data_IF_273517513557
#
_entry.id   IF_273517513557
#
_cell.length_a   1.000
_cell.length_b   1.000
_cell.length_c   1.000
_cell.angle_alpha   90.00
_cell.angle_beta   90.00
_cell.angle_gamma   90.00
#
_symmetry.space_group_name_H-M   'P 1'
#
loop_
_entity.id
_entity.type
_entity.pdbx_description
1 polymer ?
#
# COMPACT_ATOMS: atom_id res chain seq x y z
N UNK A 1 -10.55 -12.99 -25.02
CA UNK A 1 -9.42 -12.38 -24.17
C UNK A 1 -9.51 -11.45 -22.63
N UNK A 2 -9.70 -11.87 -21.72
CA UNK A 2 -10.04 -10.87 -20.22
C UNK A 2 -8.94 -10.38 -20.71
N UNK A 3 -9.02 -8.92 -21.16
CA UNK A 3 -8.03 -8.05 -20.54
C UNK A 3 -7.39 -8.16 -19.16
N UNK A 4 -6.22 -8.58 -18.72
CA UNK A 4 -6.68 -8.44 -16.68
C UNK A 4 -6.31 -7.03 -16.90
N UNK A 5 -7.22 -6.65 -15.88
CA UNK A 5 -7.44 -5.05 -16.18
C UNK A 5 -5.57 -4.36 -14.82
N UNK A 6 -4.93 -3.57 -15.61
CA UNK A 6 -3.70 -3.04 -15.03
C UNK A 6 -3.78 -2.12 -14.06
N UNK A 7 -4.67 -2.25 -13.59
CA UNK A 7 -5.12 -1.01 -12.08
C UNK A 7 -5.85 -1.57 -10.70
N UNK A 8 -5.59 -1.26 -10.04
CA UNK A 8 -7.11 -1.37 -9.03
C UNK A 8 -8.31 -0.95 -9.59
N UNK A 9 -8.96 -1.76 -9.05
CA UNK A 9 -10.62 -0.75 -9.02
C UNK A 9 -10.92 0.29 -8.51
N UNK A 10 -10.46 0.34 -7.02
CA UNK A 10 -10.68 1.41 -5.88
C UNK A 10 -10.02 2.42 -6.10
N UNK A 11 -8.74 2.38 -6.60
CA UNK A 11 -8.03 3.78 -6.08
C UNK A 11 -7.56 3.97 -7.80
N UNK A 12 -7.48 3.22 -8.73
CA UNK A 12 -7.38 3.64 -10.16
C UNK A 12 -5.33 3.33 -10.39
N UNK A 13 -5.01 3.37 -9.46
CA UNK A 13 -3.34 3.36 -9.32
C UNK A 13 -3.33 1.79 -9.90
N UNK A 14 -1.70 1.24 -9.74
CA UNK A 14 -1.00 0.14 -10.33
C UNK A 14 -1.74 -1.26 -9.27
N UNK A 15 -2.20 -2.14 -10.02
CA UNK A 15 -2.54 -3.51 -9.16
C UNK A 15 -1.19 -3.95 -9.12
N UNK A 16 -1.09 -4.97 -7.88
CA UNK A 16 0.14 -6.17 -7.47
C UNK A 16 0.83 -6.33 -8.67
N UNK A 17 0.13 -7.09 -9.78
CA UNK A 17 0.89 -7.30 -10.92
C UNK A 17 1.56 -6.45 -11.77
N UNK A 18 1.07 -4.76 -12.14
CA UNK A 18 1.33 -4.04 -12.64
C UNK A 18 2.66 -3.33 -12.08
N UNK A 19 2.26 -3.06 -10.34
CA UNK A 19 3.52 -2.51 -9.64
C UNK A 19 4.78 -3.36 -9.57
N UNK A 20 4.75 -4.52 -9.23
CA UNK A 20 5.77 -5.87 -9.27
C UNK A 20 6.71 -6.21 -10.61
N UNK A 21 5.49 -5.73 -11.68
CA UNK A 21 6.57 -5.75 -13.25
C UNK A 21 7.53 -4.57 -13.10
N UNK A 22 7.08 -3.53 -13.05
CA UNK A 22 7.91 -1.95 -12.72
C UNK A 22 9.08 -2.15 -11.81
N UNK A 23 8.72 -2.43 -10.52
CA UNK A 23 9.79 -2.98 -9.81
C UNK A 23 11.12 -3.64 -9.81
N UNK A 24 10.25 -4.96 -11.17
CA UNK A 24 11.36 -6.12 -11.38
C UNK A 24 12.26 -5.26 -12.61
N UNK A 25 11.60 -4.43 -13.50
CA UNK A 25 12.28 -3.42 -14.49
C UNK A 25 13.12 -2.16 -13.93
N UNK A 26 12.67 -1.89 -13.00
CA UNK A 26 13.94 -0.98 -12.46
C UNK A 26 14.97 -1.28 -11.40
N UNK A 27 14.52 -2.19 -11.11
CA UNK A 27 15.91 -3.60 -10.14
C UNK A 27 16.58 -4.06 -11.31
N UNK A 28 16.54 -3.97 -12.31
CA UNK A 28 17.30 -4.66 -13.74
C UNK A 28 17.83 -3.22 -14.38
N UNK A 29 17.24 -2.29 -14.05
CA UNK A 29 17.77 -1.10 -14.77
C UNK A 29 19.46 -0.79 -13.58
N UNK A 30 19.05 -0.49 -12.22
CA UNK A 30 19.81 -0.09 -11.30
C UNK A 30 20.61 -0.81 -11.71
N UNK A 31 20.83 -2.61 -11.46
CA UNK A 31 21.77 -3.72 -11.68
C UNK A 31 22.62 -3.37 -12.47
N UNK A 32 21.87 -2.95 -13.70
CA UNK A 32 23.21 -2.30 -14.86
C UNK A 32 23.69 -1.24 -14.51
N UNK A 33 22.93 -0.43 -14.70
CA UNK A 33 23.66 0.97 -14.45
C UNK A 33 24.11 1.83 -13.02
N UNK A 34 24.19 0.84 -12.43
CA UNK A 34 24.63 1.32 -10.41
C UNK A 34 23.39 2.61 -10.16
N UNK A 35 22.41 2.84 -10.84
CA UNK A 35 21.72 3.90 -9.89
C UNK A 35 21.09 3.23 -9.32
N UNK A 36 20.46 4.09 -7.62
CA UNK A 36 19.87 3.96 -6.76
C UNK A 36 18.25 3.60 -7.55
N UNK A 37 17.56 3.12 -6.67
CA UNK A 37 15.86 2.98 -6.52
C UNK A 37 15.65 2.67 -4.99
N UNK A 38 14.61 3.54 -4.64
CA UNK A 38 13.76 3.17 -3.18
C UNK A 38 12.73 2.78 -3.34
N UNK A 39 12.39 1.94 -2.31
CA UNK A 39 10.94 1.32 -2.01
C UNK A 39 10.32 2.48 -0.62
N UNK A 40 9.42 2.89 -0.95
CA UNK A 40 8.47 2.70 0.14
C UNK A 40 6.98 1.88 0.40
N UNK A 41 6.80 1.33 0.84
CA UNK A 41 5.92 0.37 1.92
C UNK A 41 4.80 1.28 2.86
N UNK A 42 3.65 1.88 2.66
CA UNK A 42 2.82 2.23 2.86
C UNK A 42 1.69 1.52 3.89
N UNK A 43 0.81 1.92 4.70
CA UNK A 43 -0.53 1.07 5.14
C UNK A 43 -1.15 2.44 6.23
N UNK A 44 -2.33 2.13 6.14
CA UNK A 44 -3.43 3.00 6.55
C UNK A 44 -3.26 2.57 7.81
N UNK A 45 -2.98 3.42 8.85
CA UNK A 45 -3.11 2.85 10.41
C UNK A 45 -4.67 2.55 11.10
N UNK A 46 -4.04 1.58 11.63
CA UNK A 46 -6.14 1.12 12.19
C UNK A 46 -6.86 0.94 11.35
N UNK A 47 -6.60 0.67 10.09
CA UNK A 47 -7.76 0.74 8.84
C UNK A 47 -8.77 -0.57 9.23
N UNK A 48 -8.51 -1.30 9.95
CA UNK A 48 -9.70 -2.44 10.41
C UNK A 48 -10.93 -1.66 11.69
N UNK A 49 -10.29 -0.73 12.32
CA UNK A 49 -10.84 0.09 13.72
C UNK A 49 -12.12 1.06 12.74
N UNK A 50 -11.08 1.60 11.59
CA UNK A 50 -12.23 2.53 10.79
C UNK A 50 -13.05 1.70 10.39
N UNK A 51 -12.80 0.78 9.25
CA UNK A 51 -13.87 0.07 8.87
C UNK A 51 -14.95 -0.47 10.15
N UNK A 52 -14.66 -1.21 11.26
CA UNK A 52 -15.74 -1.49 12.05
C UNK A 52 -16.29 -0.58 12.82
N UNK A 53 -15.88 0.93 13.06
CA UNK A 53 -16.38 1.81 13.38
C UNK A 53 -16.96 2.88 12.60
N UNK A 54 -16.76 2.77 11.56
CA UNK A 54 -17.64 3.91 10.67
C UNK A 54 -18.37 3.25 9.28
N UNK A 55 -17.77 1.81 9.07
CA UNK A 55 -18.48 1.06 7.45
C UNK A 55 -17.34 1.10 6.62
N UNK A 56 -17.31 0.24 6.30
CA UNK A 56 -16.41 0.34 4.97
C UNK A 56 -16.08 1.51 3.81
N UNK A 57 -17.40 1.65 3.61
CA UNK A 57 -17.62 2.73 2.58
C UNK A 57 -16.60 4.48 3.34
N UNK A 58 -16.02 4.18 4.45
CA UNK A 58 -15.30 5.29 4.73
C UNK A 58 -14.00 4.92 4.90
N UNK A 59 -13.24 3.55 5.04
CA UNK A 59 -12.53 2.94 4.70
C UNK A 59 -12.05 3.35 2.85
N UNK A 60 -13.07 3.12 2.25
CA UNK A 60 -12.66 2.98 0.65
C UNK A 60 -12.11 4.49 0.18
N UNK A 61 -13.15 5.59 0.83
CA UNK A 61 -12.95 6.74 1.30
C UNK A 61 -11.25 7.05 1.70
N UNK A 62 -10.72 6.55 2.92
CA UNK A 62 -9.69 6.27 3.47
C UNK A 62 -8.51 6.38 2.51
N UNK A 63 -8.92 4.97 1.55
CA UNK A 63 -8.20 4.40 1.11
C UNK A 63 -7.84 5.47 -0.35
N UNK A 64 -8.66 6.09 -0.72
CA UNK A 64 -8.70 6.59 -2.02
C UNK A 64 -8.03 8.35 -1.00
N UNK A 65 -8.42 8.79 -0.01
CA UNK A 65 -7.70 9.94 0.04
C UNK A 65 -6.12 9.88 0.19
N UNK A 66 -5.43 8.82 1.08
CA UNK A 66 -3.85 7.84 1.02
C UNK A 66 -3.91 8.24 -0.41
N UNK A 67 -4.15 6.88 -1.56
CA UNK A 67 -3.65 7.36 -2.51
C UNK A 67 -3.69 8.76 -3.44
N UNK A 68 -4.51 9.89 -3.09
CA UNK A 68 -4.64 11.01 -3.62
C UNK A 68 -3.07 12.22 -2.94
N UNK A 69 -3.10 11.98 -1.68
CA UNK A 69 -2.38 12.55 -0.97
C UNK A 69 -1.39 12.04 -1.17
N UNK A 70 -0.78 10.97 -1.39
CA UNK A 70 0.90 10.40 -1.92
C UNK A 70 1.03 10.87 -3.19
N UNK A 71 -0.15 10.37 -4.53
CA UNK A 71 -0.06 10.64 -5.83
C UNK A 71 0.72 12.68 -6.31
N UNK A 72 0.07 13.47 -5.03
CA UNK A 72 0.39 14.91 -5.04
C UNK A 72 1.77 14.85 -4.60
N UNK A 73 2.44 14.15 -4.04
CA UNK A 73 3.85 13.75 -2.58
C UNK A 73 5.04 13.70 -3.63
N UNK A 74 4.30 12.69 -5.30
CA UNK A 74 5.37 11.78 -6.08
C UNK A 74 5.50 12.36 -7.26
N UNK A 75 6.85 12.57 -7.85
CA UNK A 75 7.48 12.99 -9.17
C UNK A 75 6.30 11.86 -10.21
N UNK A 76 6.20 12.45 -11.72
CA UNK A 76 5.87 11.96 -12.87
C UNK A 76 6.83 10.40 -12.92
N UNK A 77 7.61 10.50 -12.48
CA UNK A 77 8.17 8.91 -13.23
C UNK A 77 8.02 7.89 -11.83
N UNK A 78 7.44 8.68 -10.40
CA UNK A 78 7.51 7.79 -9.52
C UNK A 78 6.43 6.84 -9.69
N UNK A 79 5.90 5.35 -9.23
CA UNK A 79 5.25 4.56 -9.69
C UNK A 79 4.40 4.14 -8.00
N UNK A 80 3.17 4.42 -8.15
CA UNK A 80 2.44 3.90 -6.92
C UNK A 80 1.59 2.33 -7.13
N UNK A 81 1.43 1.41 -6.47
CA UNK A 81 0.44 0.58 -6.80
C UNK A 81 0.03 -0.03 -4.99
N UNK A 82 -1.23 -0.87 -4.87
CA UNK A 82 -1.72 -1.25 -4.59
C UNK A 82 -1.54 -3.03 -3.93
N UNK A 83 -1.02 -3.81 -2.84
CA UNK A 83 -0.77 -4.90 -2.69
C UNK A 83 -1.94 -6.01 -1.96
N UNK A 84 -3.12 -6.52 -3.06
CA UNK A 84 -3.91 -6.87 -2.50
C UNK A 84 -2.78 -8.80 -2.02
N UNK A 85 -3.43 -9.03 -1.30
CA UNK A 85 -2.37 -10.16 -0.91
C UNK A 85 -3.32 -11.68 -1.51
N UNK A 86 -2.58 -12.49 -2.03
CA UNK A 86 -2.67 -14.01 -2.24
C UNK A 86 -3.87 -14.54 -1.67
N UNK A 87 -3.41 -14.12 0.25
CA UNK A 87 -4.73 -14.93 1.32
C UNK A 87 -5.98 -13.97 1.04
N UNK A 88 -5.80 -12.78 0.69
CA UNK A 88 -7.39 -11.91 0.30
C UNK A 88 -7.92 -12.23 -0.96
N UNK A 89 -7.13 -12.82 -2.56
CA UNK A 89 -7.88 -13.04 -3.38
C UNK A 89 -8.22 -14.54 -3.22
N UNK A 90 -7.69 -15.70 -2.29
CA UNK A 90 -8.19 -16.75 -1.96
C UNK A 90 -9.42 -16.91 -0.95
N UNK A 91 -9.61 -16.12 -0.49
CA UNK A 91 -10.36 -15.54 0.75
C UNK A 91 -11.89 -15.38 0.28
N UNK A 92 -11.72 -14.51 -0.96
CA UNK A 92 -13.04 -14.23 -1.92
C UNK A 92 -13.41 -15.36 -2.68
N UNK A 93 -12.36 -16.57 -3.02
CA UNK A 93 -12.68 -17.59 -3.79
C UNK A 93 -13.22 -18.82 -3.08
N UNK A 94 -12.92 -18.51 -1.51
CA UNK A 94 -13.55 -19.60 -1.21
C UNK A 94 -14.76 -19.53 -0.61
N UNK A 95 -15.02 -18.08 -0.22
CA UNK A 95 -16.32 -17.04 0.27
C UNK A 95 -17.17 -17.28 -0.98
N UNK A 96 -17.01 -16.77 -1.76
CA UNK A 96 -17.50 -16.96 -3.10
C UNK A 96 -18.14 -18.48 -3.52
N UNK A 97 -17.30 -19.79 -3.36
CA UNK A 97 -17.86 -20.77 -3.20
C UNK A 97 -19.07 -21.67 -2.54
N UNK A 98 -18.90 -20.90 -1.27
CA UNK A 98 -20.19 -21.18 -0.21
C UNK A 98 -20.98 -20.69 -0.42
N UNK A 99 -21.02 -19.12 -0.82
CA UNK A 99 -22.60 -18.25 -1.52
C UNK A 99 -22.83 -19.09 -2.66
N UNK A 100 -22.88 -20.28 -3.53
CA UNK A 100 -23.32 -20.72 -4.49
C UNK A 100 -24.12 -22.27 -3.85
N UNK A 101 -23.87 -23.11 -2.62
CA UNK A 101 -23.96 -23.57 -1.93
C UNK A 101 -25.42 -23.30 -0.84
N UNK A 102 -25.06 -21.87 0.12
CA UNK A 102 -26.51 -21.96 1.09
C UNK A 102 -27.51 -21.27 0.71
N UNK A 103 -27.87 -21.80 -0.18
CA UNK A 103 -29.71 -21.20 -0.90
C UNK A 103 -29.60 -19.29 -0.16
N UNK A 104 -28.70 -18.74 -0.42
CA UNK A 104 -28.75 -17.12 0.18
C UNK A 104 -29.55 -16.25 -0.95
N UNK A 105 -30.47 -15.23 -0.83
CA UNK A 105 -30.90 -14.17 -1.85
C UNK A 105 -29.74 -14.13 -2.27
N UNK A 106 -30.33 -13.74 -3.79
CA UNK A 106 -29.18 -12.31 -4.36
C UNK A 106 -29.00 -11.04 -4.28
N UNK A 107 -29.51 -10.88 -3.35
CA UNK A 107 -29.66 -9.28 -2.61
C UNK A 107 -28.30 -9.69 -1.29
N UNK A 108 -28.34 -10.86 -0.69
CA UNK A 108 -27.49 -11.19 0.60
C UNK A 108 -26.29 -11.72 -0.05
N UNK A 109 -26.26 -12.29 -1.58
CA UNK A 109 -25.24 -12.65 -2.11
C UNK A 109 -24.07 -11.43 -2.82
N UNK A 110 -24.84 -10.22 -3.32
CA UNK A 110 -24.20 -9.56 -3.50
C UNK A 110 -23.63 -8.45 -2.30
N UNK A 111 -24.32 -8.25 -1.10
CA UNK A 111 -23.72 -7.88 0.07
C UNK A 111 -22.73 -8.35 0.55
N UNK A 112 -22.66 -9.78 0.46
CA UNK A 112 -21.76 -10.85 1.47
C UNK A 112 -20.31 -10.23 0.02
N UNK A 113 -20.47 -10.59 -1.30
CA UNK A 113 -19.48 -10.70 -2.30
C UNK A 113 -18.80 -9.20 -2.34
N UNK A 114 -19.45 -7.71 -2.20
CA UNK A 114 -19.12 -6.74 -1.95
C UNK A 114 -18.21 -6.53 -0.71
N UNK A 115 -18.79 -7.21 0.50
CA UNK A 115 -17.90 -7.30 2.05
C UNK A 115 -16.45 -7.91 1.49
N UNK A 116 -16.58 -9.07 1.02
CA UNK A 116 -15.57 -10.27 0.48
C UNK A 116 -14.41 -9.78 -0.49
N UNK A 117 -14.74 -8.73 -1.33
CA UNK A 117 -14.31 -8.21 -2.37
C UNK A 117 -13.65 -6.77 -1.58
N UNK A 118 -13.79 -6.36 0.25
CA UNK A 118 -12.98 -5.47 0.66
C UNK A 118 -12.75 -6.12 1.57
N UNK A 119 -12.22 -7.43 1.57
CA UNK A 119 -11.17 -8.03 2.05
C UNK A 119 -9.88 -8.15 1.18
N UNK A 120 -9.32 -7.00 1.18
CA UNK A 120 -7.89 -7.17 0.74
C UNK A 120 -7.28 -5.73 0.32
N UNK A 121 -6.12 -5.58 0.85
CA UNK A 121 -4.85 -4.88 0.83
C UNK A 121 -4.72 -3.74 1.19
N UNK A 122 -5.11 -3.29 2.62
CA UNK A 122 -4.39 -1.86 3.09
C UNK A 122 -2.86 -1.43 2.76
N UNK A 123 -2.44 -2.34 2.12
CA UNK A 123 -0.58 -2.33 2.02
C UNK A 123 -0.21 -1.50 0.49
N UNK A 124 0.43 -0.33 0.36
CA UNK A 124 0.77 0.24 -0.90
C UNK A 124 2.24 0.17 -0.75
N UNK A 125 2.96 0.32 -2.23
CA UNK A 125 4.32 0.07 -2.64
C UNK A 125 4.25 1.26 -3.64
N UNK A 126 5.29 2.29 -3.32
CA UNK A 126 5.58 3.25 -3.97
C UNK A 126 7.33 2.75 -4.54
N UNK A 127 7.20 3.12 -5.63
CA UNK A 127 8.97 2.76 -6.52
C UNK A 127 9.37 4.02 -7.14
N UNK A 128 10.34 4.43 -6.32
CA UNK A 128 11.13 6.14 -6.37
C UNK A 128 12.40 5.24 -7.56
N UNK A 129 12.29 5.16 -8.65
CA UNK A 129 13.39 5.33 -9.29
C UNK A 129 14.61 6.45 -9.25
N UNK A 130 15.68 6.31 -9.59
CA UNK A 130 17.00 7.43 -9.40
C UNK A 130 17.18 8.03 -8.06
N UNK A 131 16.62 7.09 -6.89
CA UNK A 131 16.16 7.89 -5.40
C UNK A 131 16.96 7.29 -4.51
N UNK A 132 17.96 7.64 -3.98
CA UNK A 132 18.60 7.29 -2.37
C UNK A 132 18.20 7.19 -1.43
N UNK A 133 18.36 6.91 -0.36
CA UNK A 133 17.83 6.91 0.80
C UNK A 133 17.18 7.95 1.27
N UNK A 134 17.86 9.09 1.55
CA UNK A 134 17.78 10.41 1.63
C UNK A 134 16.29 11.01 1.15
N UNK A 135 16.40 11.24 -0.29
CA UNK A 135 15.30 11.36 -0.96
C UNK A 135 14.25 10.83 -0.64
N UNK A 136 14.24 9.48 -0.66
CA UNK A 136 13.33 8.29 -0.51
C UNK A 136 12.49 8.66 1.06
N UNK A 137 13.53 8.92 1.78
CA UNK A 137 12.79 9.36 3.23
C UNK A 137 12.09 10.68 3.54
N UNK A 138 12.50 11.71 2.86
CA UNK A 138 11.88 12.90 2.65
C UNK A 138 10.87 12.91 1.96
N UNK A 139 10.69 11.89 0.66
CA UNK A 139 9.21 11.73 -0.22
C UNK A 139 8.45 10.94 0.89
N UNK A 140 8.58 9.94 1.65
CA UNK A 140 7.96 9.30 2.93
C UNK A 140 7.65 10.28 3.83
N UNK A 141 8.53 10.93 4.58
CA UNK A 141 7.92 12.28 5.40
C UNK A 141 7.04 13.29 4.97
N UNK A 142 7.24 13.65 3.77
CA UNK A 142 5.98 14.16 3.03
C UNK A 142 4.89 13.67 3.36
N UNK A 143 4.46 12.43 2.57
CA UNK A 143 3.26 11.61 2.74
C UNK A 143 3.00 11.71 3.61
N UNK A 144 3.69 11.27 4.64
CA UNK A 144 3.16 11.14 6.76
C UNK A 144 2.90 12.51 6.82
N UNK A 145 3.49 13.60 6.70
CA UNK A 145 2.86 14.47 7.02
C UNK A 145 1.63 15.04 6.05
N UNK A 146 0.93 14.93 5.51
CA UNK A 146 0.32 15.62 4.35
C UNK A 146 -0.46 14.78 4.77
N UNK A 147 -0.87 13.52 5.20
CA UNK A 147 -1.89 12.72 5.69
C UNK A 147 -2.45 12.93 6.97
N UNK A 148 -1.41 13.96 7.99
CA UNK A 148 -2.41 14.66 8.90
C UNK A 148 -2.77 16.17 9.18
N UNK A 149 -2.62 16.62 7.40
CA UNK A 149 -3.32 17.76 7.76
C UNK A 149 -4.94 17.37 7.35
N UNK A 150 -5.00 16.60 6.93
CA UNK A 150 -6.27 16.09 6.07
C UNK A 150 -7.24 15.00 6.72
N UNK A 151 -8.22 15.29 6.77
CA UNK A 151 -9.31 14.61 7.73
C UNK A 151 -10.73 14.35 6.81
N UNK A 152 -11.53 13.03 6.89
CA UNK A 152 -12.60 12.85 6.23
C UNK A 152 -13.76 13.19 7.47
N UNK A 153 -14.44 13.99 6.59
CA UNK A 153 -15.95 14.49 6.98
C UNK A 153 -17.14 13.32 6.80
N UNK A 154 -17.17 12.77 8.15
CA UNK A 154 -18.32 11.66 7.42
C UNK A 154 -19.49 11.47 8.96
N UNK A 155 -20.61 12.40 8.15
CA UNK A 155 -21.85 12.64 8.71
C UNK A 155 -21.11 13.72 9.43
N UNK A 156 -21.19 13.91 10.55
CA UNK A 156 -21.35 14.75 11.70
C UNK A 156 -20.09 14.75 12.32
N UNK A 157 -18.90 13.93 11.68
CA UNK A 157 -17.66 13.38 12.81
C UNK A 157 -16.96 13.72 11.47
N UNK A 158 -15.54 14.30 12.30
CA UNK A 158 -14.36 14.44 11.56
C UNK A 158 -13.17 12.97 11.83
N UNK A 159 -12.56 11.86 10.87
CA UNK A 159 -12.30 10.92 11.02
C UNK A 159 -10.54 11.42 10.26
N UNK A 160 -10.08 11.53 11.94
CA UNK A 160 -8.70 11.64 11.26
C UNK A 160 -7.64 10.28 10.96
N UNK A 161 -6.66 10.11 9.55
CA UNK A 161 -6.04 9.23 9.40
C UNK A 161 -5.01 9.13 9.17
N UNK A 162 -4.10 8.57 9.54
CA UNK A 162 -2.54 8.57 9.47
C UNK A 162 -2.01 7.04 8.79
N UNK A 163 -0.32 7.09 8.70
CA UNK A 163 -0.05 5.93 7.89
C UNK A 163 1.31 5.76 9.11
N UNK A 164 1.84 4.46 8.21
CA UNK A 164 3.18 4.15 8.71
C UNK A 164 3.54 3.58 7.75
N UNK A 165 4.86 4.49 7.25
CA UNK A 165 5.73 4.28 6.26
C UNK A 165 7.05 3.23 6.39
N UNK A 166 7.68 2.53 6.02
CA UNK A 166 8.99 1.47 5.73
C UNK A 166 9.15 2.15 4.44
N UNK A 167 10.47 2.64 4.46
CA UNK A 167 11.76 2.53 3.14
C UNK A 167 12.66 1.64 3.27
N UNK A 168 12.98 0.85 2.03
CA UNK A 168 14.58 0.87 1.94
C UNK A 168 15.10 1.30 0.34
N UNK A 169 16.24 1.30 0.52
CA UNK A 169 17.04 1.90 -0.62
C UNK A 169 17.65 -0.06 -1.73
N UNK A 170 17.67 0.07 -2.57
CA UNK A 170 18.10 -0.96 -3.44
C UNK A 170 19.48 -1.19 -3.41
N UNK A 171 20.19 -2.41 -2.73
CA UNK A 171 21.80 -2.27 -2.23
C UNK A 171 22.26 -3.41 -3.16
N UNK A 172 23.48 -3.14 -3.78
CA UNK A 172 24.23 -4.07 -5.06
C UNK A 172 24.86 -5.40 -4.41
N UNK A 173 23.91 -5.78 -2.86
CA UNK A 173 24.32 -7.04 -2.53
C UNK A 173 22.64 -7.44 -2.84
N UNK A 174 21.02 -7.32 -3.02
CA UNK A 174 20.44 -7.70 -3.47
C UNK A 174 20.47 -8.48 -4.80
N UNK A 175 19.56 -9.42 -4.64
CA UNK A 175 19.73 -10.35 -5.78
C UNK A 175 18.46 -10.34 -6.62
N UNK A 176 17.37 -9.73 -6.17
CA UNK A 176 15.85 -9.86 -6.39
C UNK A 176 15.57 -8.40 -5.87
N UNK A 177 13.96 -8.02 -6.28
CA UNK A 177 13.76 -7.21 -5.87
C UNK A 177 12.70 -7.20 -4.45
N UNK A 178 12.32 -8.59 -4.27
CA UNK A 178 11.76 -9.28 -3.04
C UNK A 178 12.55 -8.68 -2.15
N UNK A 179 13.97 -8.81 -2.06
CA UNK A 179 15.23 -8.45 -1.07
C UNK A 179 14.58 -7.11 -0.50
N UNK A 180 14.22 -6.23 -1.57
CA UNK A 180 14.18 -4.89 -1.31
C UNK A 180 12.92 -4.36 -0.46
N UNK A 181 11.66 -5.27 -0.90
CA UNK A 181 10.60 -5.13 -0.54
C UNK A 181 10.58 -5.49 0.59
N UNK A 182 11.01 -7.15 1.13
CA UNK A 182 10.84 -7.03 2.21
C UNK A 182 12.34 -6.51 3.60
N UNK A 183 13.31 -5.77 2.82
CA UNK A 183 13.32 -4.61 4.15
C UNK A 183 12.53 -3.73 4.34
N UNK A 184 11.64 -2.97 3.01
CA UNK A 184 10.73 -1.97 3.23
C UNK A 184 9.67 -2.52 4.31
N UNK A 185 9.01 -3.61 4.55
CA UNK A 185 7.92 -4.12 4.89
C UNK A 185 8.17 -4.31 6.48
N UNK A 186 9.92 -4.69 6.50
CA UNK A 186 10.54 -5.06 7.85
C UNK A 186 10.42 -3.13 8.93
N UNK A 187 10.63 -2.14 7.76
CA UNK A 187 10.74 -1.02 8.34
C UNK A 187 9.32 -0.61 8.69
N UNK A 188 8.39 -0.87 7.88
CA UNK A 188 6.74 -0.54 7.80
C UNK A 188 6.30 -0.84 9.54
N UNK A 189 6.62 -2.08 9.50
CA UNK A 189 6.50 -3.40 10.63
C UNK A 189 7.09 -2.40 11.59
N UNK A 190 7.99 -2.35 11.84
CA UNK A 190 8.69 -1.38 13.11
C UNK A 190 8.00 -0.17 13.09
N UNK A 191 7.55 0.93 11.88
CA UNK A 191 6.49 2.00 11.70
C UNK A 191 5.50 1.83 13.12
N UNK A 192 4.87 0.22 12.72
CA UNK A 192 3.40 0.51 13.60
C UNK A 192 3.81 -0.21 14.69
N UNK A 193 4.70 -0.74 14.93
CA UNK A 193 5.38 -1.16 16.14
C UNK A 193 5.78 0.09 17.24
N UNK A 194 6.35 0.69 16.40
CA UNK A 194 6.88 2.34 17.33
C UNK A 194 5.75 2.77 17.57
N UNK A 195 4.65 2.84 17.76
CA UNK A 195 3.51 4.00 17.67
C UNK A 195 2.77 4.53 16.58
N UNK A 196 3.57 4.46 15.50
CA UNK A 196 2.40 4.35 14.17
C UNK A 196 2.85 5.98 13.88
N UNK A 197 1.85 7.10 12.69
CA UNK A 197 2.18 7.86 12.26
C UNK A 197 3.68 8.30 11.70
N UNK A 198 4.52 7.39 11.69
CA UNK A 198 5.47 7.73 11.14
C UNK A 198 6.42 7.05 10.50
N UNK A 199 7.44 7.54 9.58
CA UNK A 199 8.39 6.83 8.72
C UNK A 199 9.53 6.13 9.53
N UNK A 200 9.85 5.01 9.10
CA UNK A 200 10.86 4.03 9.36
C UNK A 200 11.66 3.63 8.02
N UNK A 201 13.26 3.43 8.84
CA UNK A 201 14.15 2.84 7.40
C UNK A 201 14.62 1.87 8.20
N UNK A 202 14.75 0.99 7.02
CA UNK A 202 15.75 -0.09 6.71
C UNK A 202 17.03 -0.09 6.01
N UNK A 203 18.12 -0.21 6.37
CA UNK A 203 19.67 0.10 5.66
C UNK A 203 20.38 -0.57 6.27
N UNK A 204 21.14 -1.83 5.40
CA UNK A 204 21.94 -2.78 5.51
C UNK A 204 21.63 -3.60 7.23
N UNK A 205 20.40 -3.97 7.46
CA UNK A 205 19.95 -4.70 8.68
C UNK A 205 19.86 -3.63 9.70
N UNK A 206 20.26 -2.70 9.71
CA UNK A 206 19.98 -0.92 10.70
C UNK A 206 18.65 -0.29 10.55
N UNK A 207 18.09 -0.47 11.85
CA UNK A 207 16.60 0.65 11.43
C UNK A 207 16.84 1.51 11.86
N UNK A 208 16.61 2.72 11.29
CA UNK A 208 15.99 3.81 11.93
C UNK A 208 14.95 4.65 12.01
N UNK A 209 14.61 4.89 13.04
CA UNK A 209 12.96 5.37 13.22
C UNK A 209 13.18 7.27 12.95
N UNK A 210 12.41 7.98 12.21
CA UNK A 210 11.96 9.31 12.25
C UNK A 210 11.48 9.61 13.60
N UNK A 211 11.87 10.66 14.11
CA UNK A 211 11.41 11.26 15.20
C UNK A 211 11.37 12.74 14.63
#
# INVERSE_FOLDING_TARGET
MKRIAATDELTGIANRRSIFNFGKQEFALSQRYKSPFSLLMIDVDKFKTINDTHGHDVGDQALKMMVNITLKCLRQVDYIGRLETEEDALRKQVCLRQLGNNGETLAQQNDLEVHLGRLGGEEFVVILPHTDLKGAYIAAQRVCKAMTEESLQVEDKTVNITVSIGVATYDQQDKKMDDVLKRADSALFAAKRNGRNQVAIMHNEKLTIGK
#
